data_IF_094267632575
#
_entry.id   IF_094267632575
#
_cell.length_a   1.000
_cell.length_b   1.000
_cell.length_c   1.000
_cell.angle_alpha   90.00
_cell.angle_beta   90.00
_cell.angle_gamma   90.00
#
_symmetry.space_group_name_H-M   'P 1'
#
loop_
_entity.id
_entity.type
_entity.pdbx_description
1 polymer ?
#
# COMPACT_ATOMS: atom_id res chain seq x y z
N UNK A 1 57.41 -20.31 64.41
CA UNK A 1 56.01 -20.96 63.09
C UNK A 1 54.96 -20.29 62.95
N UNK A 2 54.30 -19.65 63.94
CA UNK A 2 53.05 -19.41 63.65
C UNK A 2 52.86 -18.48 62.65
N UNK A 3 53.03 -17.16 62.59
CA UNK A 3 53.50 -15.92 61.87
C UNK A 3 53.79 -15.89 59.95
N UNK A 4 54.52 -17.15 60.20
CA UNK A 4 55.05 -17.29 58.41
C UNK A 4 53.87 -18.25 58.17
N UNK A 5 52.91 -19.29 58.05
CA UNK A 5 52.38 -19.90 57.79
C UNK A 5 50.91 -18.65 57.66
N UNK A 6 50.67 -18.17 58.41
CA UNK A 6 49.11 -17.12 58.52
C UNK A 6 49.96 -15.67 57.22
N UNK A 7 50.71 -15.54 57.33
CA UNK A 7 51.39 -14.75 56.52
C UNK A 7 51.07 -15.27 54.82
N UNK A 8 51.51 -16.65 54.72
CA UNK A 8 51.75 -16.97 53.00
C UNK A 8 50.26 -17.83 52.87
N UNK A 9 49.12 -18.18 53.88
CA UNK A 9 47.75 -18.50 53.82
C UNK A 9 47.23 -17.11 53.14
N UNK A 10 47.40 -16.04 53.69
CA UNK A 10 46.92 -14.41 53.50
C UNK A 10 47.52 -13.97 51.91
N UNK A 11 48.27 -14.44 51.63
CA UNK A 11 49.01 -13.76 50.06
C UNK A 11 48.59 -15.35 49.48
N UNK A 12 48.36 -16.11 49.73
CA UNK A 12 47.70 -16.96 48.66
C UNK A 12 46.28 -16.67 48.68
N UNK A 13 45.27 -16.95 49.48
CA UNK A 13 44.14 -16.02 49.34
C UNK A 13 43.87 -14.80 48.55
N UNK A 14 44.55 -13.94 48.62
CA UNK A 14 45.02 -12.51 47.98
C UNK A 14 44.90 -12.68 46.19
N UNK A 15 46.13 -13.75 46.29
CA UNK A 15 46.09 -14.08 44.67
C UNK A 15 45.35 -14.46 44.25
N UNK A 16 44.45 -15.75 44.49
CA UNK A 16 43.50 -16.20 44.48
C UNK A 16 42.03 -15.83 44.24
N UNK A 17 41.60 -14.68 44.81
CA UNK A 17 40.63 -13.80 44.77
C UNK A 17 41.02 -12.70 44.04
N UNK A 18 42.11 -12.26 43.76
CA UNK A 18 42.58 -11.65 41.93
C UNK A 18 42.43 -12.20 41.13
N UNK A 19 42.74 -13.82 40.72
CA UNK A 19 42.55 -14.38 39.74
C UNK A 19 41.11 -14.64 39.65
N UNK A 20 39.87 -14.67 40.54
CA UNK A 20 38.97 -15.19 40.47
C UNK A 20 37.61 -13.68 39.60
N UNK A 21 38.50 -12.98 40.00
CA UNK A 21 37.72 -11.28 40.04
C UNK A 21 38.54 -10.84 38.21
N UNK A 22 39.60 -11.34 37.68
CA UNK A 22 40.35 -11.67 36.15
C UNK A 22 39.23 -11.93 35.63
N UNK A 23 38.83 -13.52 36.07
CA UNK A 23 38.86 -14.39 35.72
C UNK A 23 36.62 -14.17 35.00
N UNK A 24 36.33 -13.71 36.09
CA UNK A 24 35.13 -13.03 35.75
C UNK A 24 35.19 -12.02 34.66
N UNK A 25 36.09 -11.16 34.78
CA UNK A 25 36.05 -10.18 33.83
C UNK A 25 36.57 -10.54 32.22
N UNK A 26 37.11 -11.57 32.04
CA UNK A 26 37.17 -12.41 31.21
C UNK A 26 36.15 -12.92 30.63
N UNK A 27 34.85 -13.56 31.15
CA UNK A 27 34.00 -14.07 30.67
C UNK A 27 32.99 -13.11 30.61
N UNK A 28 32.99 -12.41 31.43
CA UNK A 28 32.32 -11.15 30.77
C UNK A 28 32.44 -9.93 29.69
N UNK A 29 34.26 -10.16 28.99
CA UNK A 29 34.46 -9.53 28.61
C UNK A 29 34.99 -10.15 27.15
N UNK A 30 34.39 -11.49 26.88
CA UNK A 30 34.61 -12.19 25.88
C UNK A 30 33.44 -12.96 25.16
N UNK A 31 31.81 -11.79 25.55
CA UNK A 31 30.72 -11.80 24.76
C UNK A 31 30.74 -10.86 23.46
N UNK A 32 31.55 -10.04 23.34
CA UNK A 32 31.97 -9.67 22.24
C UNK A 32 31.98 -10.29 20.61
N UNK A 33 31.73 -11.55 20.84
CA UNK A 33 31.50 -12.29 19.31
C UNK A 33 31.17 -11.03 18.84
N UNK A 34 32.25 -10.54 17.60
CA UNK A 34 31.72 -9.34 16.40
C UNK A 34 30.45 -10.40 15.87
N UNK A 35 29.61 -10.21 16.49
CA UNK A 35 28.57 -10.62 14.67
C UNK A 35 29.29 -9.89 13.74
N UNK A 36 29.47 -9.95 12.65
CA UNK A 36 29.26 -8.87 11.89
C UNK A 36 28.45 -8.48 11.76
N UNK A 37 28.22 -7.22 12.13
CA UNK A 37 27.08 -5.91 11.73
C UNK A 37 26.86 -6.14 10.40
N UNK A 38 26.42 -7.29 9.74
CA UNK A 38 25.75 -6.44 8.48
C UNK A 38 24.95 -5.18 8.64
N UNK A 39 25.97 -4.04 8.11
CA UNK A 39 25.65 -2.42 8.95
C UNK A 39 24.29 -2.19 7.86
N UNK A 40 22.82 -2.30 8.43
CA UNK A 40 21.87 -1.45 8.49
C UNK A 40 22.48 -0.23 8.02
N UNK A 41 22.73 0.54 6.85
CA UNK A 41 22.67 1.72 7.12
C UNK A 41 21.96 2.34 6.85
N UNK A 42 20.70 2.51 7.95
CA UNK A 42 19.75 3.32 8.42
C UNK A 42 18.81 3.30 9.87
N UNK A 43 18.37 4.00 10.18
CA UNK A 43 17.71 3.77 11.79
C UNK A 43 16.36 2.86 11.08
N UNK A 44 16.85 1.78 11.81
CA UNK A 44 15.78 0.70 11.33
C UNK A 44 15.06 0.36 13.59
N UNK A 45 13.79 0.79 13.37
CA UNK A 45 12.88 0.47 14.91
C UNK A 45 12.44 -0.79 15.04
N UNK A 46 13.33 -1.65 16.22
CA UNK A 46 12.43 -2.69 16.25
C UNK A 46 11.49 -3.04 17.19
N UNK A 47 10.27 -4.00 17.22
CA UNK A 47 9.18 -4.00 18.27
C UNK A 47 9.34 -5.35 18.36
N UNK A 48 9.70 -5.92 19.75
CA UNK A 48 9.66 -7.04 19.83
C UNK A 48 8.52 -6.92 20.97
N UNK A 49 7.42 -8.04 20.77
CA UNK A 49 6.71 -8.43 21.88
C UNK A 49 6.54 -9.97 22.22
N UNK A 50 8.09 -10.14 23.13
CA UNK A 50 8.21 -11.15 23.74
C UNK A 50 9.23 -12.60 23.10
N UNK A 51 9.82 -13.94 23.34
CA UNK A 51 10.58 -14.64 23.56
C UNK A 51 10.00 -15.65 21.81
N UNK A 52 8.79 -14.70 21.45
CA UNK A 52 8.27 -15.99 20.30
C UNK A 52 7.58 -15.27 19.10
N UNK A 53 7.72 -13.72 18.98
CA UNK A 53 6.72 -13.12 17.71
C UNK A 53 6.90 -12.35 17.41
N UNK A 54 7.36 -12.09 16.31
CA UNK A 54 7.19 -11.02 15.00
C UNK A 54 7.98 -9.77 15.20
N UNK A 55 9.28 -9.82 14.43
CA UNK A 55 9.78 -8.23 14.52
C UNK A 55 9.13 -7.16 13.73
N UNK A 56 8.82 -6.12 13.93
CA UNK A 56 8.52 -5.24 13.05
C UNK A 56 9.49 -4.21 12.79
N UNK A 57 10.21 -4.26 11.84
CA UNK A 57 11.05 -3.44 11.30
C UNK A 57 10.27 -2.31 10.31
N UNK A 58 10.36 -1.28 11.02
CA UNK A 58 10.58 0.54 10.21
C UNK A 58 11.88 0.64 9.92
N UNK A 59 12.35 0.23 8.37
CA UNK A 59 13.37 1.23 8.46
C UNK A 59 13.27 2.59 7.40
N UNK A 60 13.40 4.10 8.20
CA UNK A 60 14.10 4.56 7.27
C UNK A 60 15.52 4.21 6.47
N UNK A 61 15.45 4.49 5.28
CA UNK A 61 16.50 4.13 4.20
C UNK A 61 17.29 5.39 4.44
N UNK A 62 18.75 5.07 5.09
CA UNK A 62 19.63 6.00 5.24
C UNK A 62 20.55 6.11 3.64
N UNK A 63 20.54 4.74 2.84
CA UNK A 63 21.23 4.47 1.66
C UNK A 63 21.39 3.26 0.78
N UNK A 64 20.07 2.72 0.88
CA UNK A 64 19.37 1.54 -0.31
C UNK A 64 19.05 1.77 -1.43
N UNK A 65 20.20 3.04 -1.94
CA UNK A 65 19.50 3.60 -3.29
C UNK A 65 18.08 3.89 -3.40
N UNK A 66 17.10 3.88 -3.05
CA UNK A 66 15.81 4.28 -3.04
C UNK A 66 15.68 5.52 -2.03
N UNK A 67 14.47 6.61 -2.37
CA UNK A 67 14.09 7.62 -1.61
C UNK A 67 12.84 6.97 -0.11
N UNK A 68 12.66 5.99 -0.81
CA UNK A 68 11.25 5.77 -0.28
C UNK A 68 11.34 5.24 1.11
N UNK A 69 10.76 5.01 2.38
CA UNK A 69 10.56 4.50 3.40
C UNK A 69 9.56 3.03 2.96
N UNK A 70 9.98 2.34 3.29
CA UNK A 70 9.55 0.69 3.29
C UNK A 70 8.99 0.44 4.73
N UNK A 71 7.67 -0.53 4.48
CA UNK A 71 7.25 -0.72 5.87
C UNK A 71 7.46 -2.63 5.61
N UNK A 72 8.18 -3.15 6.26
CA UNK A 72 8.19 -4.62 6.46
C UNK A 72 7.96 -5.45 7.15
N UNK A 73 7.16 -6.52 7.28
CA UNK A 73 6.52 -7.14 7.94
C UNK A 73 7.79 -8.51 8.18
N UNK A 74 8.62 -9.16 8.77
CA UNK A 74 9.55 -10.03 9.35
C UNK A 74 8.78 -11.03 10.24
N UNK A 75 8.45 -12.04 8.89
CA UNK A 75 7.53 -13.52 9.78
C UNK A 75 9.34 -14.44 10.09
N UNK A 76 8.90 -14.74 11.15
CA UNK A 76 10.41 -16.18 11.43
C UNK A 76 9.97 -17.23 10.70
N UNK A 77 10.52 -17.59 9.62
CA UNK A 77 11.12 -18.95 9.64
C UNK A 77 12.19 -19.74 9.80
N UNK A 78 12.66 -21.21 10.35
CA UNK A 78 13.32 -21.82 10.49
C UNK A 78 14.35 -21.59 9.34
N UNK A 79 15.44 -20.96 9.62
CA UNK A 79 16.60 -20.96 8.52
C UNK A 79 17.18 -20.07 8.11
N UNK A 80 16.32 -18.49 8.51
CA UNK A 80 17.03 -16.99 7.84
C UNK A 80 15.50 -15.96 8.30
N UNK A 81 16.41 -15.00 8.18
CA UNK A 81 15.28 -13.67 7.66
C UNK A 81 14.80 -13.73 6.44
N UNK A 82 13.95 -14.57 5.54
CA UNK A 82 13.94 -13.89 4.07
C UNK A 82 12.83 -13.08 4.68
N UNK A 83 13.52 -11.85 3.71
CA UNK A 83 12.60 -10.36 3.75
C UNK A 83 11.59 -10.76 2.67
N UNK A 84 10.44 -10.78 3.10
CA UNK A 84 9.53 -10.88 2.34
C UNK A 84 8.52 -9.91 2.34
N UNK A 85 9.02 -8.91 1.26
CA UNK A 85 8.50 -8.30 0.80
C UNK A 85 6.71 -8.39 0.53
N UNK A 86 5.94 -7.49 1.53
CA UNK A 86 4.57 -7.47 1.62
C UNK A 86 3.91 -6.95 0.55
N UNK A 87 4.53 -7.37 -0.64
CA UNK A 87 3.78 -7.23 -2.23
C UNK A 87 3.53 -5.72 -2.46
N UNK A 88 3.84 -4.55 -1.23
CA UNK A 88 3.07 -3.09 -0.91
C UNK A 88 4.49 -2.83 -0.89
N UNK A 89 4.18 -1.43 -1.85
CA UNK A 89 5.39 -0.04 -1.58
C UNK A 89 4.91 1.16 -1.20
N UNK A 90 5.39 1.92 -0.42
CA UNK A 90 4.74 3.10 -0.21
C UNK A 90 6.22 4.28 -0.47
N UNK A 91 6.18 5.23 -1.52
CA UNK A 91 7.01 6.13 -1.94
C UNK A 91 6.78 7.12 -0.59
N UNK A 92 7.65 7.68 -1.08
CA UNK A 92 7.88 8.95 0.02
C UNK A 92 7.05 10.53 -1.11
N UNK A 93 7.14 10.14 -2.81
CA UNK A 93 6.11 11.02 -3.32
C UNK A 93 4.75 10.81 -3.10
N UNK A 94 4.23 9.98 -1.79
CA UNK A 94 2.90 9.58 -2.31
C UNK A 94 2.63 8.44 -2.75
N UNK A 95 3.03 7.74 -3.66
CA UNK A 95 2.68 6.54 -4.24
C UNK A 95 2.40 5.18 -3.56
N UNK A 96 1.39 4.65 -3.24
CA UNK A 96 1.44 2.96 -3.09
C UNK A 96 1.48 2.08 -4.89
N UNK A 97 1.99 0.65 -4.49
CA UNK A 97 2.68 0.10 -5.52
C UNK A 97 1.82 -1.20 -4.75
N UNK A 98 0.87 -2.10 -5.37
CA UNK A 98 0.56 -3.31 -5.17
C UNK A 98 1.13 -4.34 -6.18
N UNK A 99 1.86 -5.24 -5.75
CA UNK A 99 1.62 -6.31 -6.64
C UNK A 99 0.87 -7.32 -6.98
N UNK A 100 -0.35 -7.06 -6.03
CA UNK A 100 -1.65 -8.30 -6.27
C UNK A 100 -2.76 -7.59 -6.87
N UNK A 101 -4.11 -7.64 -6.24
CA UNK A 101 -4.82 -7.40 -6.31
C UNK A 101 -5.17 -6.08 -5.10
N UNK A 102 -6.34 -4.91 -5.45
CA UNK A 102 -6.92 -4.18 -4.47
C UNK A 102 -8.38 -4.61 -4.49
N UNK A 103 -8.60 -5.28 -2.97
CA UNK A 103 -10.05 -5.57 -3.14
C UNK A 103 -10.55 -4.78 -2.30
N UNK A 104 -11.97 -3.87 -2.49
CA UNK A 104 -12.44 -2.76 -1.59
C UNK A 104 -13.66 -3.83 -0.98
N UNK A 105 -13.88 -3.51 0.20
CA UNK A 105 -15.25 -4.11 0.80
C UNK A 105 -16.15 -3.59 0.12
N UNK A 106 -17.29 -4.22 -0.62
CA UNK A 106 -18.67 -3.69 -1.22
C UNK A 106 -19.72 -4.59 -0.51
N UNK A 107 -19.90 -5.47 0.07
CA UNK A 107 -20.93 -6.07 0.35
C UNK A 107 -22.24 -5.24 0.60
N UNK A 108 -23.70 -5.96 0.58
CA UNK A 108 -24.61 -5.24 1.36
C UNK A 108 -25.03 -4.67 2.81
N UNK A 109 -23.91 -6.03 3.01
CA UNK A 109 -24.48 -5.62 4.76
C UNK A 109 -23.29 -4.19 5.50
N UNK A 110 -22.74 -4.05 4.09
CA UNK A 110 -21.41 -2.47 4.71
C UNK A 110 -22.14 -1.39 4.23
N UNK A 111 -23.26 -1.25 3.13
CA UNK A 111 -24.15 -0.41 2.79
C UNK A 111 -25.13 0.00 3.48
N UNK A 112 -25.81 0.89 3.09
CA UNK A 112 -27.15 1.74 3.74
C UNK A 112 -27.35 2.56 2.61
N UNK A 113 -29.21 2.62 2.63
CA UNK A 113 -29.81 3.85 1.89
C UNK A 113 -29.01 3.54 0.08
N UNK A 114 -29.32 2.28 0.11
CA UNK A 114 -28.69 1.83 -1.34
C UNK A 114 -29.84 2.27 -2.41
N UNK A 115 -29.81 3.08 -3.29
CA UNK A 115 -30.40 3.29 -4.36
C UNK A 115 -29.86 3.38 -6.07
N UNK A 116 -30.91 3.28 -6.69
CA UNK A 116 -30.20 3.04 -7.95
C UNK A 116 -29.72 4.08 -8.63
N UNK A 117 -28.23 4.04 -9.38
CA UNK A 117 -27.93 5.41 -10.14
C UNK A 117 -28.90 5.79 -11.57
N UNK A 118 -29.39 6.70 -11.74
CA UNK A 118 -30.45 6.86 -12.84
C UNK A 118 -29.87 7.30 -13.82
N UNK A 119 -30.22 6.54 -15.40
CA UNK A 119 -29.71 7.20 -16.35
C UNK A 119 -29.44 8.63 -16.64
N UNK A 120 -29.93 9.27 -16.62
CA UNK A 120 -30.13 11.23 -16.62
C UNK A 120 -29.02 11.57 -16.09
N UNK A 121 -28.97 11.30 -14.60
CA UNK A 121 -27.62 11.31 -13.19
C UNK A 121 -26.46 11.03 -13.76
N UNK A 122 -26.33 9.42 -14.12
CA UNK A 122 -25.27 9.42 -14.59
C UNK A 122 -25.00 9.98 -15.85
N UNK A 123 -25.23 10.48 -16.92
CA UNK A 123 -24.89 11.09 -18.35
C UNK A 123 -24.46 13.10 -17.40
N UNK A 124 -25.31 13.04 -16.56
CA UNK A 124 -24.86 14.61 -16.02
C UNK A 124 -23.86 14.70 -15.18
N UNK A 125 -23.47 13.82 -14.53
CA UNK A 125 -22.92 13.51 -13.88
C UNK A 125 -21.48 13.53 -15.03
N UNK A 126 -21.27 12.56 -15.70
CA UNK A 126 -20.19 12.50 -16.85
C UNK A 126 -20.14 13.79 -17.93
N UNK A 127 -21.35 14.24 -18.39
CA UNK A 127 -20.81 15.56 -18.84
C UNK A 127 -20.25 16.50 -17.84
N UNK A 128 -20.36 16.72 -16.89
CA UNK A 128 -19.64 17.68 -15.49
C UNK A 128 -18.15 16.97 -15.66
N UNK A 129 -17.65 15.49 -16.47
CA UNK A 129 -16.40 15.66 -15.87
C UNK A 129 -15.38 15.56 -17.05
N UNK A 130 -14.61 16.29 -16.63
CA UNK A 130 -13.84 16.93 -17.84
C UNK A 130 -11.97 16.04 -17.60
N UNK A 131 -11.83 15.46 -18.59
CA UNK A 131 -10.73 14.44 -18.59
C UNK A 131 -9.19 15.39 -18.97
N UNK A 132 -8.12 15.62 -18.42
CA UNK A 132 -6.69 16.13 -18.73
C UNK A 132 -6.16 15.37 -18.73
N UNK A 133 -4.64 15.70 -19.11
CA UNK A 133 -3.52 15.71 -18.91
C UNK A 133 -2.60 16.25 -18.46
N UNK A 134 -1.76 15.54 -17.45
CA UNK A 134 -1.27 16.30 -16.29
C UNK A 134 0.31 15.60 -15.79
N UNK A 135 0.87 16.16 -15.26
CA UNK A 135 2.27 15.89 -14.57
C UNK A 135 2.88 16.27 -12.98
N UNK A 136 2.31 15.16 -12.17
CA UNK A 136 2.72 15.24 -10.57
C UNK A 136 3.79 16.30 -10.49
N UNK A 137 3.49 17.07 -9.67
CA UNK A 137 4.86 18.41 -9.22
C UNK A 137 6.04 17.31 -8.43
N UNK A 138 5.67 16.32 -7.66
CA UNK A 138 6.77 15.76 -6.96
C UNK A 138 7.32 14.71 -7.73
N UNK A 139 6.67 14.38 -9.01
CA UNK A 139 7.13 13.26 -9.84
C UNK A 139 8.57 14.31 -10.85
N UNK A 140 9.88 14.00 -10.09
CA UNK A 140 10.61 14.24 -10.92
C UNK A 140 10.98 13.91 -12.52
N UNK A 141 10.25 12.65 -12.78
CA UNK A 141 10.49 12.19 -14.23
C UNK A 141 9.42 12.92 -14.85
N UNK A 142 8.30 13.35 -14.53
CA UNK A 142 7.40 14.41 -15.20
C UNK A 142 6.50 13.24 -16.53
N UNK A 143 6.48 12.44 -15.22
CA UNK A 143 5.29 11.21 -16.64
C UNK A 143 4.20 11.94 -16.53
N UNK A 144 3.97 11.32 -18.07
CA UNK A 144 2.55 12.34 -18.71
C UNK A 144 1.08 11.69 -17.68
N UNK A 145 0.37 11.93 -17.28
CA UNK A 145 -1.09 10.55 -16.64
C UNK A 145 -2.04 11.54 -17.35
N UNK A 146 -2.96 10.74 -18.13
CA UNK A 146 -4.65 11.75 -17.78
C UNK A 146 -5.28 11.31 -16.34
N UNK A 147 -6.35 12.29 -16.48
CA UNK A 147 -7.12 11.87 -15.16
C UNK A 147 -7.64 13.07 -15.13
N UNK A 148 -8.20 13.90 -14.29
CA UNK A 148 -9.57 14.72 -13.55
C UNK A 148 -8.55 15.63 -12.52
N UNK A 149 -9.01 17.05 -12.53
CA UNK A 149 -9.04 17.67 -11.83
C UNK A 149 -10.14 17.94 -10.33
N UNK A 150 -9.65 17.19 -9.17
CA UNK A 150 -10.45 16.90 -8.00
C UNK A 150 -11.46 18.03 -7.90
N UNK A 151 -10.88 19.44 -8.00
CA UNK A 151 -11.82 20.68 -7.74
C UNK A 151 -12.45 20.82 -8.58
N UNK A 152 -12.45 19.87 -9.90
CA UNK A 152 -13.41 20.69 -10.79
C UNK A 152 -14.67 19.45 -11.48
N UNK A 153 -14.43 18.29 -11.08
CA UNK A 153 -15.76 17.59 -10.62
C UNK A 153 -16.62 17.29 -9.16
N UNK A 154 -17.83 16.82 -9.61
CA UNK A 154 -19.04 16.53 -9.07
C UNK A 154 -18.73 16.51 -7.79
N UNK A 155 -19.09 16.50 -7.09
CA UNK A 155 -18.97 16.01 -4.98
C UNK A 155 -19.07 14.54 -5.55
N UNK A 156 -19.99 14.04 -5.57
CA UNK A 156 -20.13 12.30 -5.68
C UNK A 156 -18.79 11.56 -5.97
N UNK A 157 -17.70 12.27 -6.48
CA UNK A 157 -16.75 11.86 -7.42
C UNK A 157 -15.19 12.81 -6.52
N UNK A 158 -16.05 13.42 -6.14
CA UNK A 158 -14.76 14.52 -5.13
C UNK A 158 -14.36 13.44 -4.31
N UNK A 159 -13.41 13.53 -3.54
CA UNK A 159 -12.77 12.99 -1.80
C UNK A 159 -11.63 14.25 -1.44
N UNK A 160 -11.70 14.02 0.16
CA UNK A 160 -10.68 14.95 0.23
C UNK A 160 -10.37 16.57 0.36
N UNK A 161 -11.79 17.27 0.29
CA UNK A 161 -11.95 18.49 0.41
C UNK A 161 -11.55 19.31 -1.55
N UNK A 162 -11.76 18.18 -1.87
CA UNK A 162 -11.84 18.18 -3.37
C UNK A 162 -10.35 17.62 -3.98
N UNK A 163 -9.54 17.63 -3.11
CA UNK A 163 -8.23 17.30 -3.30
C UNK A 163 -7.82 15.93 -4.41
N UNK A 164 -8.97 14.63 -4.25
CA UNK A 164 -8.52 13.34 -4.91
C UNK A 164 -9.95 13.14 -5.48
N UNK A 165 -9.59 12.08 -6.10
CA UNK A 165 -11.28 11.69 -6.77
C UNK A 165 -10.98 9.96 -6.28
N UNK A 166 -12.26 9.80 -6.45
CA UNK A 166 -13.13 8.75 -5.91
C UNK A 166 -12.70 7.73 -7.00
N UNK A 167 -12.03 6.81 -7.91
CA UNK A 167 -11.59 6.49 -8.97
C UNK A 167 -13.16 5.35 -8.83
N UNK A 168 -13.60 4.85 -8.26
CA UNK A 168 -14.94 3.30 -8.23
C UNK A 168 -15.65 4.47 -8.41
N UNK A 169 -16.00 5.35 -8.11
CA UNK A 169 -17.36 6.07 -8.51
C UNK A 169 -17.63 6.54 -9.83
N UNK A 170 -15.87 6.81 -10.60
CA UNK A 170 -15.84 7.09 -12.28
C UNK A 170 -16.60 5.87 -12.73
N UNK A 171 -16.05 4.78 -12.22
CA UNK A 171 -15.97 3.45 -12.83
C UNK A 171 -17.52 3.02 -12.91
N UNK A 172 -18.39 3.50 -11.56
CA UNK A 172 -19.88 2.98 -11.57
C UNK A 172 -20.73 3.98 -12.55
N UNK A 173 -20.24 5.83 -12.46
CA UNK A 173 -21.11 6.43 -13.28
C UNK A 173 -20.57 5.84 -14.60
N UNK A 174 -19.49 5.61 -15.28
CA UNK A 174 -19.34 4.85 -16.62
C UNK A 174 -20.20 3.76 -16.69
N UNK A 175 -20.24 3.52 -16.17
CA UNK A 175 -20.77 2.06 -15.84
C UNK A 175 -22.57 1.92 -16.73
N UNK A 176 -22.85 2.90 -15.93
CA UNK A 176 -24.17 2.81 -15.93
C UNK A 176 -24.61 4.12 -17.47
N UNK A 177 -23.44 4.97 -17.85
CA UNK A 177 -23.86 5.19 -19.22
C UNK A 177 -23.92 4.34 -20.30
N UNK A 178 -22.57 3.65 -19.93
CA UNK A 178 -22.36 2.91 -21.26
C UNK A 178 -23.69 1.76 -21.21
N UNK A 179 -24.60 1.11 -20.14
CA UNK A 179 -25.51 0.44 -19.82
C UNK A 179 -27.14 1.17 -20.47
N UNK A 180 -26.87 2.89 -20.17
CA UNK A 180 -27.90 3.44 -20.85
C UNK A 180 -27.98 3.95 -22.28
N UNK A 181 -26.83 3.86 -22.92
CA UNK A 181 -26.53 4.07 -24.41
C UNK A 181 -26.78 2.60 -25.06
N UNK A 182 -26.87 1.57 -24.22
CA UNK A 182 -26.94 0.09 -25.24
C UNK A 182 -28.55 0.13 -25.36
N UNK A 183 -28.96 0.55 -24.00
CA UNK A 183 -30.20 0.45 -24.00
C UNK A 183 -31.31 1.54 -24.98
N UNK A 184 -30.54 2.74 -25.28
CA UNK A 184 -30.92 3.69 -26.11
C UNK A 184 -30.82 2.96 -27.64
N UNK A 185 -29.80 2.24 -28.05
CA UNK A 185 -29.30 1.76 -29.23
C UNK A 185 -30.08 0.62 -29.70
N UNK A 186 -30.57 -0.07 -28.54
CA UNK A 186 -31.04 -1.08 -29.00
C UNK A 186 -33.12 -0.79 -29.23
N UNK A 187 -33.46 0.29 -28.32
CA UNK A 187 -34.78 1.00 -28.67
C UNK A 187 -34.83 1.54 -29.93
N UNK A 188 -33.60 2.29 -30.51
CA UNK A 188 -33.27 2.63 -32.00
C UNK A 188 -33.45 1.60 -32.96
N UNK A 189 -32.89 0.53 -32.84
CA UNK A 189 -32.76 -0.27 -33.53
C UNK A 189 -34.17 -1.17 -33.99
N UNK A 190 -34.76 -1.20 -33.05
CA UNK A 190 -36.42 -1.64 -32.99
C UNK A 190 -37.10 -1.01 -33.82
N UNK A 191 -37.06 0.59 -33.72
CA UNK A 191 -37.79 1.54 -34.61
C UNK A 191 -37.15 1.60 -36.03
N UNK A 192 -36.25 1.71 -36.00
CA UNK A 192 -35.58 1.06 -37.51
C UNK A 192 -36.29 0.34 -38.36
N UNK A 193 -36.01 -0.79 -37.24
CA UNK A 193 -36.79 -2.40 -38.02
C UNK A 193 -38.09 -1.83 -38.20
N UNK A 194 -38.89 -1.55 -37.37
CA UNK A 194 -40.57 -1.45 -38.09
C UNK A 194 -40.78 -0.23 -38.82
N UNK A 195 -39.93 0.95 -38.90
CA UNK A 195 -40.02 1.43 -40.05
C UNK A 195 -40.06 1.18 -41.34
N UNK A 196 -39.27 0.29 -41.36
CA UNK A 196 -38.45 -0.25 -42.74
C UNK A 196 -39.89 -1.55 -42.93
N UNK A 197 -40.21 -2.03 -42.13
CA UNK A 197 -41.30 -3.05 -42.46
C UNK A 197 -42.73 -2.83 -43.02
N UNK A 198 -42.92 -1.18 -42.15
CA UNK A 198 -44.05 -0.24 -42.65
C UNK A 198 -43.88 0.05 -43.87
N UNK A 199 -42.55 0.70 -44.53
CA UNK A 199 -42.29 1.34 -45.83
C UNK A 199 -42.47 0.34 -47.21
N UNK A 200 -41.97 -0.98 -46.55
CA UNK A 200 -41.90 -2.12 -47.32
C UNK A 200 -43.49 -3.17 -47.81
N UNK A 201 -44.68 -2.23 -46.92
CA UNK A 201 -45.74 -2.92 -46.42
C UNK A 201 -46.76 -2.05 -47.71
N UNK A 202 -46.35 -0.82 -47.76
CA UNK A 202 -46.84 0.14 -49.10
C UNK A 202 -46.99 -0.41 -50.02
N UNK A 203 -47.79 -0.79 -50.91
CA UNK A 203 -47.83 -1.15 -52.48
C UNK A 203 -48.02 -0.17 -52.87
N UNK A 204 -46.79 0.02 -53.79
CA UNK A 204 -46.33 1.25 -55.08
C UNK A 204 -47.64 1.51 -55.67
N UNK A 205 -48.60 2.65 -55.19
CA UNK A 205 -49.39 2.93 -56.16
C UNK A 205 -49.04 3.36 -57.45
N UNK A 206 -48.73 2.03 -58.23
CA UNK A 206 -48.30 2.63 -59.79
C UNK A 206 -49.76 3.40 -60.43
N UNK A 207 -49.61 4.45 -60.71
CA UNK A 207 -50.25 5.00 -61.68
C UNK A 207 -49.92 4.82 -62.64
#
# INVERSE_FOLDING_TARGET
MSNFVAMLVRKKTRIFALVSTLMILLIAGLSFLASPAMGIKGTAMYFNQGSGRNEWVINAPGDHGGKDASLWIVPKVNGGYPFTNLGASFRANGNLILKGSLSQGSSKELKENVASLSGQEAVDILADLNPVKYNYIADEGKTLNAGFIAEEVPDLISADEHKAVKTMDVIAVLTKVVKQQQEELETLQEEIRSLKQNNNSDPVQRN
#
